data_IF_694582933149
#
_entry.id   IF_694582933149
#
_cell.length_a   1.000
_cell.length_b   1.000
_cell.length_c   1.000
_cell.angle_alpha   90.00
_cell.angle_beta   90.00
_cell.angle_gamma   90.00
#
_symmetry.space_group_name_H-M   'P 1'
#
loop_
_entity.id
_entity.type
_entity.pdbx_description
1 polymer ?
#
# COMPACT_ATOMS: atom_id res chain seq x y z
N UNK A 1 -3.43 4.64 -15.09
CA UNK A 1 -2.86 3.79 -13.91
C UNK A 1 -1.47 3.76 -13.81
N UNK A 2 -1.11 4.56 -12.62
CA UNK A 2 0.64 4.23 -12.53
C UNK A 2 1.05 3.05 -11.53
N UNK A 3 1.97 2.34 -11.56
CA UNK A 3 1.95 0.99 -11.26
C UNK A 3 3.46 1.36 -10.67
N UNK A 4 3.30 0.56 -9.10
CA UNK A 4 4.45 0.91 -8.23
C UNK A 4 4.91 -0.69 -7.55
N UNK A 5 6.12 -0.72 -7.73
CA UNK A 5 6.59 -2.17 -7.60
C UNK A 5 7.54 -2.61 -6.03
N UNK A 6 7.58 -2.88 -5.43
CA UNK A 6 8.30 -3.04 -4.41
C UNK A 6 8.50 -4.13 -3.14
N UNK A 7 8.29 -3.62 -1.87
CA UNK A 7 8.06 -4.41 -0.48
C UNK A 7 7.93 -4.05 0.74
N UNK A 8 6.88 -4.62 1.49
CA UNK A 8 6.99 -4.50 3.35
C UNK A 8 7.97 -5.45 3.50
N UNK A 9 8.34 -4.58 4.93
CA UNK A 9 9.81 -5.21 5.41
C UNK A 9 9.83 -5.19 6.93
N UNK A 10 10.13 -5.78 7.55
CA UNK A 10 11.17 -5.74 8.97
C UNK A 10 12.43 -6.20 8.85
N UNK A 11 13.24 -6.27 9.94
CA UNK A 11 15.14 -6.20 10.41
C UNK A 11 14.87 -8.13 9.77
N UNK A 12 14.05 -8.78 9.77
CA UNK A 12 13.80 -9.94 9.52
C UNK A 12 13.53 -10.64 8.46
N UNK A 13 12.13 -10.11 7.44
CA UNK A 13 11.77 -10.43 6.51
C UNK A 13 11.79 -9.45 5.38
N UNK A 14 11.55 -9.68 4.52
CA UNK A 14 10.65 -8.61 3.14
C UNK A 14 9.84 -9.52 2.32
N UNK A 15 8.75 -8.92 1.83
CA UNK A 15 7.72 -9.63 1.08
C UNK A 15 7.52 -8.57 -0.27
N UNK A 16 7.24 -8.90 -1.60
CA UNK A 16 7.02 -8.19 -2.40
C UNK A 16 5.50 -7.66 -2.46
N UNK A 17 5.17 -6.60 -2.94
CA UNK A 17 3.99 -6.12 -2.82
C UNK A 17 4.20 -4.82 -3.91
N UNK A 18 2.81 -5.05 -4.78
CA UNK A 18 2.73 -3.97 -5.66
C UNK A 18 1.23 -3.31 -6.00
N UNK A 19 1.73 -2.00 -5.90
CA UNK A 19 0.48 -1.09 -5.61
C UNK A 19 0.29 -0.13 -7.13
N UNK A 20 -1.23 -0.07 -7.47
CA UNK A 20 -1.53 0.95 -8.45
C UNK A 20 -2.79 1.57 -7.86
N UNK A 21 -2.64 2.71 -8.79
CA UNK A 21 -4.21 3.94 -8.80
C UNK A 21 -3.69 4.50 -10.03
N UNK A 22 -4.72 5.35 -10.31
CA UNK A 22 -4.93 6.42 -11.44
C UNK A 22 -3.69 7.18 -11.36
N UNK A 23 -3.67 8.59 -11.94
CA UNK A 23 -3.02 9.71 -11.80
C UNK A 23 -3.65 10.69 -10.93
N UNK A 24 -2.67 10.82 -9.98
CA UNK A 24 -3.01 11.92 -8.86
C UNK A 24 -3.69 12.89 -9.28
N UNK A 25 -3.19 13.37 -10.31
CA UNK A 25 -3.27 14.60 -11.24
C UNK A 25 -5.15 14.74 -11.26
N UNK A 26 -5.90 14.03 -11.89
CA UNK A 26 -6.77 13.34 -12.33
C UNK A 26 -7.88 13.03 -10.94
N UNK A 27 -7.47 12.77 -9.65
CA UNK A 27 -8.50 12.11 -8.51
C UNK A 27 -8.32 13.73 -7.82
N UNK A 28 -7.58 14.74 -8.14
CA UNK A 28 -7.44 15.88 -6.88
C UNK A 28 -7.17 15.29 -5.61
N UNK A 29 -6.14 14.35 -5.76
CA UNK A 29 -5.56 14.28 -4.67
C UNK A 29 -6.29 13.55 -3.63
N UNK A 30 -7.24 12.74 -4.00
CA UNK A 30 -8.03 11.49 -3.68
C UNK A 30 -7.53 10.29 -4.73
N UNK A 31 -7.42 9.27 -3.75
CA UNK A 31 -7.31 7.76 -4.18
C UNK A 31 -8.65 6.86 -3.94
N UNK A 32 -9.43 6.91 -4.88
CA UNK A 32 -10.71 6.05 -4.90
C UNK A 32 -10.92 4.70 -5.34
N UNK A 33 -9.34 4.37 -6.79
CA UNK A 33 -10.08 3.13 -7.06
C UNK A 33 -8.31 2.95 -7.13
N UNK A 34 -7.42 2.44 -6.11
CA UNK A 34 -5.94 2.02 -5.82
C UNK A 34 -6.80 0.15 -5.85
N UNK A 35 -5.45 -0.68 -6.06
CA UNK A 35 -5.32 -1.91 -6.05
C UNK A 35 -3.95 -2.28 -5.33
N UNK A 36 -4.14 -3.23 -4.37
CA UNK A 36 -2.59 -4.07 -3.87
C UNK A 36 -2.56 -5.36 -4.18
N UNK A 37 -1.48 -5.79 -4.42
CA UNK A 37 -0.82 -7.58 -4.23
C UNK A 37 -0.11 -7.50 -3.23
N UNK A 38 -0.34 -8.03 -2.31
CA UNK A 38 0.72 -8.31 -0.89
C UNK A 38 0.05 -9.70 -0.52
N UNK A 39 0.84 -10.66 0.02
CA UNK A 39 1.29 -11.88 0.50
C UNK A 39 -0.05 -12.65 -0.04
N UNK A 40 -0.10 -12.81 -1.04
CA UNK A 40 -1.54 -13.60 -1.63
C UNK A 40 -2.70 -13.18 -1.37
N UNK A 41 -3.16 -11.87 -1.08
CA UNK A 41 -4.17 -11.34 -1.23
C UNK A 41 -4.95 -10.15 -1.97
N UNK A 42 -5.80 -10.15 -2.29
CA UNK A 42 -6.02 -9.10 -2.77
C UNK A 42 -6.86 -7.82 -2.29
N UNK A 43 -6.20 -6.27 -2.41
CA UNK A 43 -6.05 -5.42 -1.47
C UNK A 43 -7.04 -4.51 -2.61
N UNK A 44 -8.61 -3.63 -1.94
CA UNK A 44 -9.14 -2.18 -2.51
C UNK A 44 -8.04 -1.38 -1.77
N UNK A 45 -7.55 -0.28 -2.52
CA UNK A 45 -7.18 1.04 -1.77
C UNK A 45 -7.55 2.21 -2.21
N UNK A 46 -7.67 2.55 -0.81
CA UNK A 46 -8.55 4.15 -1.10
C UNK A 46 -7.39 5.43 -0.10
N UNK A 47 -7.36 6.28 -0.54
CA UNK A 47 -7.25 7.55 0.34
C UNK A 47 -6.91 8.90 0.23
N UNK A 48 -5.61 9.32 0.34
CA UNK A 48 -5.50 10.54 -0.42
C UNK A 48 -3.91 11.22 -0.36
N UNK A 49 -3.47 11.89 -1.53
CA UNK A 49 -2.47 12.24 -1.67
C UNK A 49 -2.04 13.87 -1.41
N UNK A 50 -1.74 14.51 -0.78
CA UNK A 50 -1.32 15.75 -0.26
C UNK A 50 -0.14 16.62 -1.12
N UNK A 51 -0.16 17.54 -1.66
CA UNK A 51 0.98 18.34 -2.06
C UNK A 51 1.15 20.03 -0.73
N UNK A 52 2.15 20.07 -1.11
CA UNK A 52 3.57 20.06 -1.27
C UNK A 52 4.73 18.75 -0.42
N UNK A 53 3.73 18.65 0.07
CA UNK A 53 4.72 17.08 1.04
C UNK A 53 4.69 16.12 0.47
N UNK A 54 3.92 15.61 -0.90
CA UNK A 54 3.89 14.49 -1.30
C UNK A 54 3.89 13.44 -0.45
N UNK A 55 3.01 13.45 0.30
CA UNK A 55 2.74 12.36 1.10
C UNK A 55 1.31 12.09 0.96
N UNK A 56 1.41 10.06 0.95
CA UNK A 56 -0.24 9.15 0.57
C UNK A 56 -0.62 9.02 2.34
N UNK A 57 -1.48 9.16 2.52
CA UNK A 57 -2.39 8.23 3.76
C UNK A 57 -3.54 7.36 3.00
N UNK A 58 -3.10 6.09 2.98
CA UNK A 58 -3.70 4.64 2.14
C UNK A 58 -4.64 4.55 2.95
N UNK A 59 -5.44 3.22 2.86
CA UNK A 59 -6.30 2.37 3.68
C UNK A 59 -6.26 1.16 2.14
N UNK A 60 -5.95 -0.09 2.67
CA UNK A 60 -6.03 -1.56 1.83
C UNK A 60 -6.80 -2.14 2.97
N UNK A 61 -7.76 -2.56 2.23
CA UNK A 61 -8.65 -3.54 2.29
C UNK A 61 -8.99 -4.91 1.54
N UNK A 62 -8.49 -5.71 2.08
CA UNK A 62 -8.95 -7.22 1.39
C UNK A 62 -10.21 -8.31 2.13
N UNK A 63 -11.45 -8.73 1.62
CA UNK A 63 -12.41 -9.15 1.94
C UNK A 63 -12.46 -10.90 1.87
N UNK A 64 -10.75 -10.93 0.98
CA UNK A 64 -10.64 -12.12 1.28
C UNK A 64 -11.17 -13.23 0.06
N UNK A 65 -12.51 -12.75 -1.07
CA UNK A 65 -13.18 -13.12 -1.30
C UNK A 65 -12.42 -13.78 -2.90
N UNK A 66 -11.37 -13.01 -3.31
CA UNK A 66 -11.47 -13.41 -4.75
C UNK A 66 -10.08 -13.72 -4.62
N UNK A 67 -8.85 -13.73 -3.76
CA UNK A 67 -7.92 -14.34 -3.51
C UNK A 67 -7.20 -14.11 -2.05
N UNK A 68 -7.01 -15.59 -1.45
CA UNK A 68 -6.34 -16.16 -0.27
C UNK A 68 -5.31 -16.70 -0.52
N UNK A 69 -4.23 -16.84 -0.93
CA UNK A 69 -3.50 -18.05 -1.10
C UNK A 69 -3.19 -18.75 0.13
N UNK A 70 -3.17 -17.80 1.63
CA UNK A 70 -1.99 -18.05 2.67
C UNK A 70 -3.39 -18.43 3.69
N UNK A 71 -4.68 -18.05 3.63
CA UNK A 71 -5.89 -18.51 4.79
C UNK A 71 -5.94 -17.30 5.48
N UNK A 72 -5.53 -16.14 5.02
CA UNK A 72 -5.24 -15.02 5.92
C UNK A 72 -6.72 -14.32 6.59
N UNK A 73 -7.22 -14.85 5.54
CA UNK A 73 -9.18 -13.88 5.35
C UNK A 73 -9.06 -12.65 5.87
N UNK A 74 -10.40 -11.51 5.73
CA UNK A 74 -10.37 -10.15 5.65
C UNK A 74 -9.75 -9.49 6.40
N UNK A 75 -8.69 -8.74 5.83
CA UNK A 75 -7.58 -8.08 6.38
C UNK A 75 -7.42 -6.50 5.98
N UNK A 76 -6.59 -5.62 6.78
CA UNK A 76 -6.70 -4.33 6.99
C UNK A 76 -5.43 -3.65 7.29
N UNK A 77 -4.57 -2.76 5.92
CA UNK A 77 -3.87 -1.92 6.31
C UNK A 77 -4.10 -0.65 6.20
N UNK A 78 -3.33 0.24 7.27
CA UNK A 78 -3.16 1.42 7.13
C UNK A 78 -1.70 1.75 6.74
N UNK A 79 -1.76 2.69 5.70
CA UNK A 79 -0.21 2.72 4.79
C UNK A 79 0.02 3.94 4.59
N UNK A 80 1.08 4.59 5.20
CA UNK A 80 2.09 5.83 5.18
C UNK A 80 3.28 6.17 4.05
N UNK A 81 3.14 6.61 3.05
CA UNK A 81 4.31 7.11 2.41
C UNK A 81 4.48 8.65 1.95
N UNK A 82 5.72 8.85 1.75
CA UNK A 82 6.14 10.09 1.09
C UNK A 82 7.22 9.82 -0.08
N UNK A 83 7.30 10.67 -1.38
CA UNK A 83 7.95 11.03 -2.32
C UNK A 83 9.31 11.00 -1.94
N UNK A 84 10.14 10.23 -1.79
CA UNK A 84 11.54 10.64 -0.89
C UNK A 84 12.59 10.89 -2.24
N UNK A 85 12.17 10.89 -3.58
CA UNK A 85 13.53 11.62 -4.75
C UNK A 85 12.28 13.22 -5.08
N UNK A 86 11.32 13.46 -4.42
CA UNK A 86 10.51 14.61 -4.98
C UNK A 86 9.57 14.12 -6.98
N UNK A 87 9.66 13.29 -6.84
CA UNK A 87 9.00 12.81 -8.39
C UNK A 87 8.08 12.06 -8.44
N UNK A 88 7.62 11.51 -6.86
CA UNK A 88 6.74 10.37 -6.44
C UNK A 88 7.10 9.41 -7.67
N UNK A 89 8.61 8.89 -8.10
CA UNK A 89 9.11 8.03 -8.64
C UNK A 89 9.64 6.83 -7.50
N UNK A 90 10.31 7.17 -6.47
CA UNK A 90 10.65 6.33 -5.31
C UNK A 90 9.72 6.68 -3.75
N UNK A 91 9.12 6.07 -3.50
CA UNK A 91 7.92 6.19 -2.35
C UNK A 91 8.56 5.34 -1.26
N UNK A 92 8.50 5.78 0.42
CA UNK A 92 9.25 5.22 1.38
C UNK A 92 7.89 5.47 2.43
N UNK A 93 7.77 4.35 3.33
CA UNK A 93 7.06 4.66 4.33
C UNK A 93 6.66 3.38 5.38
N UNK A 94 5.73 3.68 5.74
CA UNK A 94 5.31 2.25 7.07
C UNK A 94 4.04 2.07 6.13
N UNK A 95 3.56 0.52 6.54
CA UNK A 95 2.42 -0.24 6.77
C UNK A 95 2.04 -0.97 8.32
N UNK A 96 0.87 -0.64 8.74
CA UNK A 96 0.61 -0.81 10.07
C UNK A 96 -0.59 -1.76 9.89
N UNK A 97 -0.62 -3.52 10.32
CA UNK A 97 -1.61 -3.99 9.96
C UNK A 97 -2.79 -3.98 11.21
N UNK A 98 -3.83 -3.34 10.70
CA UNK A 98 -5.11 -3.33 11.35
C UNK A 98 -5.93 -4.33 11.75
N UNK A 99 -6.02 -4.78 10.92
CA UNK A 99 -7.17 -6.50 10.96
C UNK A 99 -6.10 -7.15 10.09
N UNK A 100 -6.66 -8.56 10.81
CA UNK A 100 -6.68 -9.53 9.25
C UNK A 100 -5.01 -10.76 9.97
N UNK A 101 -4.77 -11.55 10.48
CA UNK A 101 -3.82 -12.83 10.44
C UNK A 101 -3.42 -12.42 12.02
N UNK A 102 -2.23 -12.89 12.05
CA UNK A 102 -1.52 -12.70 13.77
C UNK A 102 -0.65 -11.12 14.03
N UNK A 103 -0.77 -10.92 12.77
CA UNK A 103 0.30 -9.77 12.72
C UNK A 103 -0.56 -8.53 13.17
N UNK A 104 -1.26 -8.19 13.46
CA UNK A 104 -2.43 -6.94 13.89
C UNK A 104 -1.72 -6.37 14.88
N UNK A 105 -1.91 -4.64 14.97
CA UNK A 105 -1.31 -4.05 15.57
C UNK A 105 0.75 -3.64 15.40
N UNK A 106 0.81 -4.84 14.63
CA UNK A 106 2.01 -4.23 14.17
C UNK A 106 2.63 -3.38 13.00
N UNK A 107 4.08 -2.29 12.89
CA UNK A 107 4.13 -1.95 11.87
C UNK A 107 5.37 -1.72 11.28
N UNK A 108 5.54 -2.20 10.15
CA UNK A 108 6.32 -2.23 8.88
C UNK A 108 6.88 -1.05 8.22
N UNK A 109 8.28 -1.45 7.50
CA UNK A 109 8.78 -0.15 7.02
C UNK A 109 7.77 -0.95 5.20
N UNK A 110 7.37 -0.06 4.37
CA UNK A 110 7.23 -0.27 3.01
C UNK A 110 8.61 0.60 1.85
N UNK A 111 8.96 0.14 0.99
CA UNK A 111 9.27 1.05 -0.11
C UNK A 111 8.50 0.98 -1.38
N UNK A 112 8.58 1.17 -2.31
CA UNK A 112 8.24 1.25 -3.96
C UNK A 112 8.57 2.14 -4.93
N UNK A 113 9.07 1.58 -5.65
CA UNK A 113 10.01 2.03 -7.45
C UNK A 113 8.73 2.02 -8.28
N UNK A 114 8.20 3.17 -9.18
CA UNK A 114 7.50 3.00 -9.87
C UNK A 114 7.73 2.50 -10.90
N UNK A 115 6.86 2.24 -11.64
CA UNK A 115 7.40 1.02 -13.42
C UNK A 115 6.80 1.82 -14.30
#
# INVERSE_FOLDING_TARGET
MKTYNGFVFNASEQHAATLKFDDLGQQNGNISKGYMDYCGLDFIVTGTYTKPTRSFNLQAKSDATKRDELNHGPSSLSIKMKSSDGTDSYLEGTVKVESGGPNVGQTYGIKFTRS
#
